data_IF_543475230354
#
_entry.id   IF_543475230354
#
_cell.length_a   1.000
_cell.length_b   1.000
_cell.length_c   1.000
_cell.angle_alpha   90.00
_cell.angle_beta   90.00
_cell.angle_gamma   90.00
#
_symmetry.space_group_name_H-M   'P 1'
#
loop_
_entity.id
_entity.type
_entity.pdbx_description
1 polymer ?
#
# COMPACT_ATOMS: atom_id res chain seq x y z
N UNK A 1 -3.55 -16.53 9.24
CA UNK A 1 -5.15 -16.36 9.35
C UNK A 1 -5.45 -16.27 10.92
N UNK A 2 -5.60 -15.33 11.42
CA UNK A 2 -6.05 -15.08 12.86
C UNK A 2 -6.61 -14.08 13.14
N UNK A 3 -7.92 -14.26 12.20
CA UNK A 3 -9.17 -13.23 12.19
C UNK A 3 -9.44 -12.59 12.64
N UNK A 4 -10.25 -13.01 14.03
CA UNK A 4 -11.49 -13.00 14.12
C UNK A 4 -11.55 -12.09 15.72
N UNK A 5 -10.60 -12.20 16.30
CA UNK A 5 -10.77 -11.24 17.72
C UNK A 5 -10.01 -10.02 17.75
N UNK A 6 -10.88 -9.34 17.56
CA UNK A 6 -10.28 -7.53 17.87
C UNK A 6 -10.40 -7.19 19.19
N UNK A 7 -9.18 -6.33 19.87
CA UNK A 7 -8.40 -6.13 21.02
C UNK A 7 -9.71 -7.03 22.30
N UNK A 8 -10.98 -6.63 22.10
CA UNK A 8 -11.46 -7.31 23.60
C UNK A 8 -11.90 -8.70 22.71
N UNK A 9 -11.71 -9.48 22.18
CA UNK A 9 -12.44 -11.19 21.74
C UNK A 9 -13.55 -10.59 21.18
N UNK A 10 -13.90 -9.46 20.95
CA UNK A 10 -15.15 -9.83 20.17
C UNK A 10 -14.93 -9.98 18.49
N UNK A 11 -15.83 -11.03 17.76
CA UNK A 11 -15.68 -10.86 16.47
C UNK A 11 -16.25 -9.92 15.56
N UNK A 12 -15.10 -8.88 15.11
CA UNK A 12 -15.75 -7.44 14.70
C UNK A 12 -16.02 -8.17 12.99
N UNK A 13 -17.48 -7.98 12.64
CA UNK A 13 -18.17 -8.51 11.44
C UNK A 13 -17.53 -7.93 10.37
N UNK A 14 -16.45 -8.96 9.32
CA UNK A 14 -16.32 -8.59 8.40
C UNK A 14 -17.25 -7.52 7.72
N UNK A 15 -16.78 -6.54 7.23
CA UNK A 15 -17.61 -5.53 6.03
C UNK A 15 -17.66 -6.69 4.83
N UNK A 16 -18.64 -7.14 4.59
CA UNK A 16 -18.89 -8.06 3.73
C UNK A 16 -19.17 -7.42 2.45
N UNK A 17 -18.23 -7.16 1.86
CA UNK A 17 -18.49 -6.63 0.34
C UNK A 17 -19.89 -6.50 0.23
N UNK A 18 -20.17 -4.95 -1.00
CA UNK A 18 -20.96 -4.32 -1.67
C UNK A 18 -20.65 -5.29 -3.15
N UNK A 19 -20.06 -6.58 -2.87
CA UNK A 19 -20.17 -7.58 -4.27
C UNK A 19 -21.26 -7.91 -4.97
N UNK A 20 -22.90 -8.44 -3.81
CA UNK A 20 -24.18 -8.64 -4.45
C UNK A 20 -24.20 -7.39 -4.62
N UNK A 21 -24.50 -6.36 -4.90
CA UNK A 21 -24.44 -5.22 -6.40
C UNK A 21 -24.35 -5.79 -7.32
N UNK A 22 -25.45 -5.14 -8.41
CA UNK A 22 -25.84 -5.85 -10.00
C UNK A 22 -24.14 -6.31 -10.53
N UNK A 23 -23.56 -7.36 -11.17
CA UNK A 23 -22.64 -7.36 -11.59
C UNK A 23 -21.44 -8.22 -10.82
N UNK A 24 -21.13 -8.30 -9.66
CA UNK A 24 -20.26 -9.22 -9.13
C UNK A 24 -20.68 -9.94 -7.83
N UNK A 25 -20.58 -11.63 -8.21
CA UNK A 25 -20.76 -11.99 -6.96
C UNK A 25 -19.12 -11.97 -5.95
N UNK A 26 -19.75 -12.26 -4.81
CA UNK A 26 -17.68 -12.24 -3.83
C UNK A 26 -17.16 -13.10 -4.20
N UNK A 27 -17.45 -14.59 -4.83
CA UNK A 27 -16.39 -14.96 -5.65
C UNK A 27 -16.00 -15.50 -6.58
N UNK A 28 -16.55 -14.14 -7.95
CA UNK A 28 -16.03 -13.75 -9.06
C UNK A 28 -15.00 -12.91 -8.74
N UNK A 29 -14.99 -11.89 -7.46
CA UNK A 29 -14.57 -10.96 -7.00
C UNK A 29 -12.73 -11.54 -6.74
N UNK A 30 -13.41 -12.75 -5.84
CA UNK A 30 -11.91 -13.50 -5.19
C UNK A 30 -11.13 -14.18 -6.57
N UNK A 31 -12.13 -14.55 -7.05
CA UNK A 31 -11.13 -15.46 -8.46
C UNK A 31 -10.72 -14.30 -9.15
N UNK A 32 -10.70 -13.14 -9.55
CA UNK A 32 -10.09 -12.12 -9.90
C UNK A 32 -9.28 -11.52 -9.07
N UNK A 33 -9.42 -11.11 -8.14
CA UNK A 33 -8.66 -10.51 -7.47
C UNK A 33 -7.41 -11.79 -6.81
N UNK A 34 -7.31 -12.87 -7.90
CA UNK A 34 -6.71 -14.72 -7.41
C UNK A 34 -6.62 -14.88 -5.98
N UNK A 35 -8.19 -14.77 -5.28
CA UNK A 35 -8.45 -15.16 -4.35
C UNK A 35 -7.82 -15.16 -3.01
N UNK A 36 -6.58 -14.25 -2.74
CA UNK A 36 -6.14 -13.68 -1.70
C UNK A 36 -6.88 -13.35 -1.00
N UNK A 37 -7.87 -12.19 -1.52
CA UNK A 37 -8.63 -11.20 -0.17
C UNK A 37 -9.86 -12.06 0.68
N UNK A 38 -10.16 -12.84 0.42
CA UNK A 38 -11.16 -13.60 0.91
C UNK A 38 -11.88 -15.06 1.28
N UNK A 39 -10.35 -16.04 1.18
CA UNK A 39 -10.35 -17.25 1.57
C UNK A 39 -10.92 -17.29 3.10
N UNK A 40 -11.43 -16.49 3.68
CA UNK A 40 -11.59 -16.60 5.23
C UNK A 40 -12.91 -15.70 6.00
N UNK A 41 -13.64 -14.91 4.77
CA UNK A 41 -14.75 -14.77 5.37
C UNK A 41 -15.76 -15.64 5.72
N UNK A 42 -16.48 -15.44 6.82
CA UNK A 42 -17.54 -16.25 7.83
C UNK A 42 -18.59 -16.56 7.01
N UNK A 43 -18.79 -17.51 6.01
CA UNK A 43 -20.15 -17.25 5.15
C UNK A 43 -21.60 -16.84 5.94
N UNK A 44 -21.40 -16.39 7.04
CA UNK A 44 -22.80 -16.14 7.97
C UNK A 44 -22.69 -14.57 8.29
N UNK A 45 -21.85 -13.45 7.36
CA UNK A 45 -22.14 -12.14 7.79
C UNK A 45 -22.99 -11.72 6.78
N UNK A 46 -24.13 -10.98 6.81
CA UNK A 46 -24.79 -10.20 6.20
C UNK A 46 -23.87 -9.11 5.56
N UNK A 47 -23.97 -9.24 4.20
CA UNK A 47 -23.40 -7.89 3.12
C UNK A 47 -24.09 -6.20 3.89
N UNK A 48 -23.39 -5.30 3.43
CA UNK A 48 -23.38 -4.18 4.06
C UNK A 48 -22.99 -3.31 2.89
N UNK A 49 -24.21 -1.83 3.14
CA UNK A 49 -24.18 -1.46 1.32
C UNK A 49 -22.58 -0.14 1.46
N UNK A 50 -22.22 0.76 0.58
CA UNK A 50 -21.31 0.71 0.38
C UNK A 50 -21.05 2.14 1.43
N UNK A 51 -22.40 2.54 1.21
CA UNK A 51 -22.58 3.78 2.75
C UNK A 51 -22.15 3.32 3.87
N UNK A 52 -22.60 2.53 4.09
CA UNK A 52 -21.60 1.59 5.73
C UNK A 52 -20.72 1.21 5.76
N UNK A 53 -20.41 0.53 4.50
CA UNK A 53 -18.94 0.57 4.78
C UNK A 53 -17.80 2.23 5.03
N UNK A 54 -17.93 3.01 3.73
CA UNK A 54 -17.61 4.84 4.20
C UNK A 54 -17.90 4.94 5.30
N UNK A 55 -19.09 4.57 5.95
CA UNK A 55 -19.38 5.19 7.66
C UNK A 55 -18.66 4.89 8.30
N UNK A 56 -18.13 3.29 8.30
CA UNK A 56 -17.70 2.39 9.42
C UNK A 56 -15.81 3.01 9.00
N UNK A 57 -15.34 3.26 7.62
CA UNK A 57 -14.13 3.82 7.62
C UNK A 57 -13.57 5.45 8.17
N UNK A 58 -14.90 5.66 8.07
CA UNK A 58 -14.71 7.17 8.56
C UNK A 58 -14.73 7.39 10.24
N UNK A 59 -15.73 6.43 10.61
CA UNK A 59 -15.76 6.82 12.30
C UNK A 59 -14.43 5.67 12.91
N UNK A 60 -13.46 5.50 11.75
CA UNK A 60 -11.97 5.10 12.46
C UNK A 60 -11.34 6.43 11.92
N UNK A 61 -11.60 7.62 11.59
CA UNK A 61 -10.78 8.78 10.67
C UNK A 61 -10.44 8.61 9.41
N UNK A 62 -10.78 7.17 8.77
CA UNK A 62 -10.13 6.97 7.39
C UNK A 62 -10.77 8.07 6.68
N UNK A 63 -10.66 9.03 6.10
CA UNK A 63 -11.13 9.92 4.86
C UNK A 63 -11.22 9.31 3.64
N UNK A 64 -9.90 8.29 2.71
CA UNK A 64 -10.01 7.75 1.64
C UNK A 64 -9.04 6.61 2.21
N UNK A 65 -9.09 5.37 0.46
CA UNK A 65 -8.56 4.49 0.85
C UNK A 65 -7.66 4.66 -0.76
N UNK A 66 -6.66 4.36 -0.82
CA UNK A 66 -5.67 4.26 -1.69
C UNK A 66 -5.86 2.53 -1.81
N UNK A 67 -6.44 2.29 -3.20
CA UNK A 67 -6.83 0.45 -3.32
C UNK A 67 -5.55 0.27 -4.30
N UNK A 68 -4.41 -0.94 -3.99
CA UNK A 68 -3.86 -1.22 -4.51
C UNK A 68 -4.01 -2.59 -5.11
N UNK A 69 -5.23 -3.05 -5.50
CA UNK A 69 -5.61 -4.53 -6.22
C UNK A 69 -5.53 -4.23 -8.05
N UNK A 70 -5.57 -5.76 -8.32
CA UNK A 70 -5.46 -5.81 -9.91
C UNK A 70 -6.24 -5.05 -10.61
N UNK A 71 -6.57 -4.40 -11.35
CA UNK A 71 -6.82 -3.24 -12.19
C UNK A 71 -8.19 -3.50 -12.31
N UNK A 72 -8.96 -4.15 -12.63
CA UNK A 72 -10.00 -4.53 -13.29
C UNK A 72 -11.05 -4.36 -11.57
N UNK A 73 -10.23 -5.53 -10.62
CA UNK A 73 -10.58 -5.30 -9.26
C UNK A 73 -10.86 -3.80 -8.73
N UNK A 74 -9.88 -3.13 -8.81
CA UNK A 74 -10.05 -1.76 -8.28
C UNK A 74 -10.42 -0.60 -8.82
N UNK A 75 -10.70 -0.84 -10.42
CA UNK A 75 -11.74 0.29 -10.87
C UNK A 75 -13.68 -0.17 -10.81
N UNK A 76 -13.47 -1.36 -10.74
CA UNK A 76 -14.75 -1.61 -9.98
C UNK A 76 -15.16 -1.08 -8.84
N UNK A 77 -14.10 -1.34 -7.52
CA UNK A 77 -14.14 -1.01 -6.22
C UNK A 77 -14.65 0.36 -6.28
N UNK A 78 -13.95 1.29 -7.32
CA UNK A 78 -13.89 2.71 -7.70
C UNK A 78 -14.78 2.91 -7.98
N UNK A 79 -15.80 2.18 -9.01
CA UNK A 79 -16.98 2.59 -9.67
C UNK A 79 -18.40 2.76 -8.21
N UNK A 80 -18.07 1.33 -7.27
CA UNK A 80 -18.97 1.28 -6.45
C UNK A 80 -18.83 1.80 -5.35
N UNK A 81 -17.96 2.58 -4.67
CA UNK A 81 -17.46 3.70 -3.52
C UNK A 81 -17.20 4.68 -4.07
N UNK A 82 -17.14 5.16 -5.21
CA UNK A 82 -16.92 6.42 -5.70
C UNK A 82 -15.37 7.50 -4.93
N UNK A 83 -15.08 8.47 -4.72
CA UNK A 83 -14.48 9.27 -5.10
C UNK A 83 -13.55 8.91 -3.54
N UNK A 84 -14.50 7.76 -2.49
CA UNK A 84 -13.51 6.89 -1.10
C UNK A 84 -12.67 6.62 -1.67
N UNK A 85 -12.54 5.62 -2.56
CA UNK A 85 -11.49 4.94 -3.03
C UNK A 85 -10.93 5.39 -4.09
N UNK A 86 -9.17 5.75 -4.16
CA UNK A 86 -8.53 6.14 -4.95
C UNK A 86 -7.96 4.83 -5.87
N UNK A 87 -7.74 4.79 -7.37
CA UNK A 87 -7.60 3.86 -7.37
C UNK A 87 -5.99 3.57 -8.12
N UNK A 88 -5.30 2.61 -7.47
CA UNK A 88 -3.56 2.40 -7.42
C UNK A 88 -3.39 1.49 -8.16
N UNK A 89 -3.87 0.53 -9.44
CA UNK A 89 -4.06 -0.75 -9.66
C UNK A 89 -2.50 -0.84 -9.56
N UNK A 90 -2.14 -2.66 -9.23
CA UNK A 90 -1.53 -3.67 -9.26
C UNK A 90 -1.32 -4.09 -10.40
N UNK A 91 0.00 -3.79 -10.73
CA UNK A 91 0.71 -4.27 -12.60
C UNK A 91 1.74 -5.32 -12.00
N UNK A 92 1.71 -5.96 -13.40
CA UNK A 92 3.31 -6.50 -13.46
C UNK A 92 4.49 -6.26 -14.20
N UNK A 93 5.48 -5.62 -14.27
CA UNK A 93 5.99 -4.57 -15.19
C UNK A 93 6.63 -5.97 -16.08
N UNK A 94 6.62 -7.18 -16.35
CA UNK A 94 7.58 -8.27 -17.06
C UNK A 94 6.31 -8.18 -18.48
N UNK A 95 4.97 -7.71 -18.37
CA UNK A 95 3.84 -7.71 -18.96
C UNK A 95 3.23 -6.34 -19.12
N UNK A 96 4.03 -5.39 -18.94
CA UNK A 96 3.20 -3.93 -18.74
C UNK A 96 4.09 -2.88 -19.53
N UNK A 97 3.38 -2.33 -20.61
CA UNK A 97 4.02 -1.32 -21.91
C UNK A 97 3.87 0.08 -21.17
N UNK A 98 4.59 0.97 -21.74
CA UNK A 98 4.19 2.41 -21.63
C UNK A 98 2.88 2.90 -21.82
N UNK A 99 2.05 2.01 -22.84
CA UNK A 99 0.70 2.44 -23.53
C UNK A 99 -0.03 1.84 -22.46
N UNK A 100 -0.11 0.96 -21.64
CA UNK A 100 -0.58 0.49 -20.56
C UNK A 100 -0.45 1.30 -19.95
N UNK A 101 0.26 1.93 -19.76
CA UNK A 101 0.35 2.92 -18.06
C UNK A 101 -0.50 3.83 -18.07
N UNK A 102 -0.46 4.61 -19.51
CA UNK A 102 -1.19 5.50 -19.93
C UNK A 102 -2.66 5.03 -20.44
N UNK A 103 -3.07 3.72 -20.63
CA UNK A 103 -4.27 3.63 -20.88
C UNK A 103 -5.12 3.39 -19.10
N UNK A 104 -4.25 3.12 -18.44
CA UNK A 104 -4.94 2.66 -16.71
C UNK A 104 -4.48 4.15 -16.13
N UNK A 105 -4.13 4.98 -16.63
CA UNK A 105 -4.03 6.58 -16.00
C UNK A 105 -4.96 7.62 -16.71
N UNK A 106 -5.87 7.26 -18.12
CA UNK A 106 -6.56 7.40 -18.27
C UNK A 106 -7.92 7.56 -17.91
N UNK A 107 -8.26 5.97 -17.39
CA UNK A 107 -8.84 5.45 -16.75
C UNK A 107 -9.84 5.94 -15.37
N UNK A 108 -9.04 6.80 -15.00
CA UNK A 108 -8.57 7.66 -13.66
C UNK A 108 -8.05 6.99 -12.35
N UNK A 109 -6.91 6.36 -12.66
CA UNK A 109 -6.26 5.55 -11.58
C UNK A 109 -5.00 7.06 -11.55
N UNK A 110 -4.68 6.64 -10.09
CA UNK A 110 -4.39 8.27 -8.86
C UNK A 110 -2.29 7.88 -9.16
N UNK A 111 -2.19 6.33 -9.70
CA UNK A 111 -1.09 5.93 -9.35
C UNK A 111 -0.80 4.32 -9.78
N UNK A 112 0.11 3.70 -10.01
CA UNK A 112 0.63 2.50 -10.24
C UNK A 112 1.06 1.73 -8.96
N UNK A 113 0.87 0.23 -8.99
CA UNK A 113 1.25 -0.32 -7.73
C UNK A 113 2.53 -1.29 -8.36
N UNK A 114 3.75 -1.41 -8.33
CA UNK A 114 4.77 -2.57 -9.04
C UNK A 114 4.86 -3.81 -7.84
N UNK A 115 5.19 -4.64 -8.04
CA UNK A 115 4.93 -6.04 -7.59
C UNK A 115 5.72 -7.28 -8.10
N UNK A 116 6.39 -7.74 -7.47
CA UNK A 116 7.14 -9.43 -8.02
C UNK A 116 7.88 -9.23 -9.51
N UNK A 117 8.24 -8.22 -9.71
CA UNK A 117 9.81 -8.45 -11.38
C UNK A 117 10.60 -9.06 -10.90
N UNK A 118 10.70 -9.86 -12.06
CA UNK A 118 11.56 -10.92 -12.72
C UNK A 118 13.28 -10.38 -13.12
N UNK A 119 12.87 -8.96 -13.27
CA UNK A 119 14.47 -8.00 -12.74
C UNK A 119 14.74 -7.12 -11.94
N UNK A 120 15.60 -6.97 -11.33
CA UNK A 120 15.67 -5.35 -10.58
C UNK A 120 14.85 -4.72 -10.74
N UNK A 121 13.79 -4.00 -9.53
CA UNK A 121 13.57 -2.71 -9.88
C UNK A 121 14.19 -1.88 -10.76
N UNK A 122 15.36 -1.38 -10.66
CA UNK A 122 16.82 -0.84 -10.85
C UNK A 122 17.03 -0.71 -12.28
N UNK A 123 16.50 -1.87 -12.85
CA UNK A 123 17.15 -2.55 -14.40
C UNK A 123 16.22 -0.98 -15.31
N UNK A 124 17.38 -1.11 -16.39
CA UNK A 124 17.25 -0.10 -17.55
C UNK A 124 15.55 -0.64 -18.46
N UNK A 125 15.08 -1.83 -18.66
CA UNK A 125 14.34 -2.61 -19.40
C UNK A 125 12.65 -2.01 -18.54
N UNK A 126 12.48 -1.26 -17.32
CA UNK A 126 11.35 -0.90 -16.64
C UNK A 126 11.89 0.32 -16.65
N UNK A 127 12.83 1.35 -16.48
CA UNK A 127 12.77 3.16 -16.94
C UNK A 127 11.94 3.51 -17.87
N UNK A 128 11.55 2.96 -18.96
CA UNK A 128 10.16 3.29 -19.80
C UNK A 128 8.83 3.69 -19.36
N UNK A 129 8.70 2.58 -18.08
CA UNK A 129 7.44 2.27 -17.53
C UNK A 129 7.20 3.71 -16.77
N UNK A 130 8.33 3.39 -16.05
CA UNK A 130 8.35 4.38 -14.71
C UNK A 130 8.33 6.58 -15.51
N UNK A 131 9.27 6.23 -16.45
CA UNK A 131 8.86 7.68 -17.45
C UNK A 131 7.25 7.70 -17.71
N UNK A 132 6.60 6.72 -18.12
CA UNK A 132 4.96 6.95 -18.38
C UNK A 132 4.21 7.51 -16.64
N UNK A 133 4.66 7.23 -16.04
CA UNK A 133 4.05 7.41 -14.19
C UNK A 133 4.54 8.46 -14.12
N UNK A 134 5.46 8.63 -14.40
CA UNK A 134 6.41 10.32 -14.00
C UNK A 134 5.67 11.30 -14.63
N UNK A 135 5.47 11.01 -16.29
CA UNK A 135 5.12 11.76 -16.85
C UNK A 135 3.41 12.86 -17.27
N UNK A 136 2.71 11.64 -16.19
CA UNK A 136 1.74 11.81 -15.75
C UNK A 136 1.54 12.29 -14.83
N UNK A 137 2.47 12.51 -14.08
CA UNK A 137 2.76 12.96 -12.84
C UNK A 137 1.92 12.16 -11.68
N UNK A 138 1.82 10.91 -12.04
CA UNK A 138 0.87 10.04 -11.25
C UNK A 138 2.26 9.28 -10.13
N UNK A 139 0.84 8.65 -8.99
CA UNK A 139 2.31 7.57 -8.10
C UNK A 139 3.05 6.40 -7.98
N UNK A 140 3.99 5.86 -7.95
CA UNK A 140 4.63 4.95 -7.94
C UNK A 140 4.87 3.77 -6.64
N UNK A 141 4.01 3.36 -6.42
CA UNK A 141 4.13 2.26 -5.17
C UNK A 141 4.85 0.70 -5.41
N UNK A 142 5.86 1.16 -4.64
CA UNK A 142 6.82 -0.43 -4.96
C UNK A 142 6.55 -1.34 -3.73
N UNK A 143 6.03 -2.46 -4.13
CA UNK A 143 6.16 -3.98 -3.09
C UNK A 143 7.71 -3.94 -2.74
N UNK A 144 8.23 -4.18 -1.44
CA UNK A 144 9.70 -4.18 -1.06
C UNK A 144 8.93 -5.81 -0.10
N UNK A 145 10.04 -5.99 -0.14
CA UNK A 145 10.67 -7.41 0.79
C UNK A 145 10.07 -8.99 0.56
N UNK A 146 9.90 -9.31 1.28
CA UNK A 146 9.14 -10.89 0.98
C UNK A 146 7.98 -11.44 0.44
N UNK A 147 7.29 -11.66 -0.51
CA UNK A 147 5.81 -11.87 -1.05
C UNK A 147 5.32 -12.73 0.01
N UNK A 148 4.16 -13.05 0.07
CA UNK A 148 3.47 -13.92 0.60
C UNK A 148 3.12 -15.25 0.28
N UNK A 149 2.80 -15.96 0.87
CA UNK A 149 3.12 -17.74 -0.22
C UNK A 149 1.90 -17.86 -0.64
N UNK A 150 0.77 -16.95 -0.68
CA UNK A 150 -0.66 -17.40 -1.29
C UNK A 150 -0.50 -16.67 -2.80
N UNK A 151 0.01 -15.83 -3.04
CA UNK A 151 0.41 -15.20 -4.12
C UNK A 151 0.67 -16.16 -5.15
N UNK A 152 0.96 -17.10 -4.83
CA UNK A 152 1.46 -18.43 -6.13
C UNK A 152 0.99 -19.40 -5.89
N UNK A 153 -0.16 -19.34 -5.38
CA UNK A 153 -1.08 -20.87 -4.81
C UNK A 153 -1.84 -20.70 -6.36
N UNK A 154 -2.63 -22.11 -6.61
CA UNK A 154 -3.53 -22.17 -7.56
C UNK A 154 -4.59 -20.83 -7.27
N UNK A 155 -4.68 -20.53 -8.65
CA UNK A 155 -5.78 -19.23 -8.38
C UNK A 155 -4.70 -17.35 -7.98
N UNK A 156 -4.00 -17.76 -7.45
CA UNK A 156 -3.26 -16.52 -6.89
C UNK A 156 -3.14 -15.53 -7.90
N UNK A 157 -2.42 -14.44 -7.73
CA UNK A 157 -2.50 -13.13 -8.87
C UNK A 157 -0.97 -13.31 -9.66
N UNK A 158 0.21 -14.10 -8.77
CA UNK A 158 1.62 -14.22 -9.14
C UNK A 158 1.75 -15.59 -9.82
N UNK A 159 2.51 -15.48 -10.97
CA UNK A 159 2.83 -16.64 -11.58
C UNK A 159 4.26 -17.26 -10.65
N UNK A 160 4.22 -18.76 -10.41
CA UNK A 160 5.50 -19.57 -9.75
C UNK A 160 6.53 -19.22 -10.79
N UNK A 161 7.40 -17.99 -10.37
CA UNK A 161 8.80 -18.47 -11.12
C UNK A 161 9.79 -18.16 -10.57
N UNK A 162 10.65 -19.39 -10.85
CA UNK A 162 11.95 -18.59 -10.15
C UNK A 162 13.23 -17.70 -10.23
N UNK A 163 12.38 -16.82 -11.45
CA UNK A 163 13.45 -15.37 -11.68
C UNK A 163 12.50 -14.60 -10.74
N UNK A 164 11.56 -14.74 -10.08
CA UNK A 164 11.10 -14.07 -8.91
C UNK A 164 11.97 -13.85 -7.81
N UNK A 165 12.65 -12.81 -7.55
CA UNK A 165 13.97 -12.95 -6.35
C UNK A 165 12.94 -11.59 -5.21
N UNK A 166 13.52 -12.11 -4.02
CA UNK A 166 13.02 -10.99 -3.00
C UNK A 166 14.03 -9.45 -3.37
N UNK A 167 15.73 -9.73 -3.75
CA UNK A 167 16.19 -9.06 -4.01
C UNK A 167 15.97 -8.00 -5.23
N UNK A 168 15.55 -8.16 -5.98
CA UNK A 168 14.73 -7.55 -7.09
C UNK A 168 14.03 -6.81 -6.71
N UNK A 169 13.28 -6.78 -5.49
CA UNK A 169 12.70 -5.44 -4.77
C UNK A 169 12.67 -4.87 -3.69
N UNK A 170 14.37 -5.30 -3.52
CA UNK A 170 15.54 -4.02 -2.48
C UNK A 170 14.67 -2.39 -2.80
N UNK A 171 15.16 -1.70 -1.45
CA UNK A 171 15.01 -0.42 -1.63
C UNK A 171 16.09 0.48 -2.63
N UNK A 172 17.46 0.00 -2.04
CA UNK A 172 18.59 0.09 -2.98
C UNK A 172 18.12 0.26 -4.38
N UNK A 173 17.75 -0.79 -5.25
CA UNK A 173 17.28 -0.77 -6.16
C UNK A 173 16.22 0.85 -6.91
N UNK A 174 15.43 0.82 -5.78
CA UNK A 174 14.79 2.23 -6.04
C UNK A 174 15.37 3.64 -5.75
N UNK A 175 16.74 3.46 -5.35
CA UNK A 175 17.42 4.58 -4.99
C UNK A 175 18.11 4.82 -6.94
N UNK A 176 18.47 3.71 -7.67
CA UNK A 176 18.65 4.20 -8.95
C UNK A 176 17.12 4.90 -9.60
N UNK A 177 15.82 4.09 -9.63
CA UNK A 177 14.63 5.33 -10.00
C UNK A 177 14.66 6.39 -9.70
N UNK A 178 14.49 6.95 -8.11
CA UNK A 178 14.98 8.14 -8.06
C UNK A 178 15.85 8.73 -8.48
N UNK A 179 16.90 8.78 -8.90
CA UNK A 179 18.13 9.57 -9.17
C UNK A 179 17.85 9.37 -10.53
N UNK A 180 17.31 8.54 -11.46
CA UNK A 180 16.99 8.72 -13.22
C UNK A 180 16.00 9.48 -13.17
N UNK A 181 15.03 9.74 -12.37
CA UNK A 181 13.28 10.06 -12.08
C UNK A 181 13.20 10.64 -11.17
N UNK A 182 14.11 12.23 -10.73
CA UNK A 182 13.20 12.58 -9.55
C UNK A 182 12.03 13.50 -9.22
N UNK A 183 11.47 13.51 -10.71
CA UNK A 183 10.24 14.06 -9.98
C UNK A 183 9.41 12.58 -10.16
N UNK A 184 9.60 11.83 -10.24
CA UNK A 184 8.89 10.85 -10.07
C UNK A 184 8.01 10.74 -8.37
N UNK A 185 7.18 10.29 -8.11
CA UNK A 185 6.52 10.25 -6.97
C UNK A 185 6.23 9.29 -6.31
N UNK A 186 7.57 9.06 -5.17
CA UNK A 186 7.51 6.99 -4.91
C UNK A 186 7.14 6.82 -3.43
N UNK A 187 6.08 5.68 -3.38
CA UNK A 187 5.91 5.36 -2.12
C UNK A 187 6.75 3.72 -2.44
N UNK A 188 6.93 3.45 -1.03
CA UNK A 188 8.35 2.21 -0.90
C UNK A 188 7.13 1.41 0.36
N UNK A 189 6.37 0.70 -0.39
CA UNK A 189 5.88 -0.29 0.89
C UNK A 189 6.33 -0.80 1.82
N UNK A 190 5.72 -1.49 2.93
CA UNK A 190 6.60 -2.30 3.65
C UNK A 190 7.28 -1.59 4.16
N UNK A 191 8.18 -0.16 4.34
CA UNK A 191 9.06 -0.30 5.04
C UNK A 191 10.59 -0.59 4.30
N UNK A 192 10.35 -1.29 3.33
CA UNK A 192 11.57 -2.28 2.88
C UNK A 192 12.07 -2.97 3.51
N UNK A 193 10.89 -4.00 4.44
CA UNK A 193 11.48 -4.82 5.29
C UNK A 193 11.81 -6.25 3.90
N UNK A 194 12.90 -6.87 4.83
CA UNK A 194 13.30 -6.57 6.09
C UNK A 194 15.01 -5.28 5.91
N UNK A 195 14.95 -4.57 5.02
CA UNK A 195 15.65 -3.71 4.52
C UNK A 195 15.60 -2.38 5.03
N UNK A 196 15.31 -2.03 6.06
CA UNK A 196 14.75 -1.02 6.85
C UNK A 196 15.87 -0.14 7.02
N UNK A 197 17.57 0.15 6.97
CA UNK A 197 18.67 1.13 6.83
C UNK A 197 18.36 1.40 5.46
N UNK A 198 17.86 1.01 4.42
CA UNK A 198 18.18 1.21 2.83
C UNK A 198 16.95 2.04 3.24
N UNK A 199 15.81 1.75 3.18
CA UNK A 199 14.55 2.34 3.31
C UNK A 199 14.59 3.69 3.92
N UNK A 200 15.41 4.03 4.92
CA UNK A 200 15.68 5.16 5.70
C UNK A 200 16.36 6.10 4.98
N UNK A 201 17.81 5.42 4.84
CA UNK A 201 18.70 6.62 4.16
C UNK A 201 18.01 7.00 2.79
N UNK A 202 17.39 5.83 1.78
CA UNK A 202 16.82 6.37 0.91
C UNK A 202 15.50 7.88 0.68
N UNK A 203 14.75 7.57 2.09
CA UNK A 203 13.13 8.55 2.05
C UNK A 203 13.93 10.04 2.83
N UNK A 204 15.27 9.77 3.79
CA UNK A 204 15.98 11.05 3.82
C UNK A 204 16.51 11.73 2.94
N UNK A 205 17.20 10.86 1.94
CA UNK A 205 18.17 11.61 0.73
C UNK A 205 17.30 12.18 -0.56
N UNK A 206 16.04 11.52 -0.68
CA UNK A 206 15.57 11.70 -1.79
C UNK A 206 14.32 12.43 -1.63
N UNK A 207 14.04 13.58 -2.68
CA UNK A 207 12.96 14.45 -2.31
C UNK A 207 11.82 13.67 -2.57
N UNK A 208 11.15 13.37 -3.22
CA UNK A 208 9.56 12.47 -3.94
C UNK A 208 9.74 11.10 -3.55
N UNK A 209 10.03 10.56 -2.65
CA UNK A 209 10.43 8.91 -2.13
C UNK A 209 10.33 9.17 -0.84
N UNK A 210 9.29 8.38 -0.68
CA UNK A 210 8.15 8.11 0.83
C UNK A 210 8.40 6.81 1.35
N UNK A 211 7.72 6.14 2.64
CA UNK A 211 7.45 5.11 2.80
C UNK A 211 6.16 4.52 4.08
N UNK A 212 5.85 3.52 3.77
CA UNK A 212 4.52 3.36 4.54
C UNK A 212 4.96 2.27 5.71
N UNK A 213 4.59 1.65 6.99
CA UNK A 213 5.01 0.56 7.66
C UNK A 213 3.95 -0.56 7.32
N UNK A 214 2.90 -0.37 6.19
CA UNK A 214 2.09 -1.44 5.82
C UNK A 214 2.59 -3.21 6.00
N UNK A 215 1.80 -3.55 5.88
CA UNK A 215 1.64 -5.23 6.07
C UNK A 215 2.63 -6.37 6.81
N UNK A 216 2.23 -5.18 8.33
CA UNK A 216 2.48 -6.39 9.30
C UNK A 216 3.77 -6.51 9.71
N UNK A 217 4.74 -5.77 8.97
CA UNK A 217 5.99 -6.35 9.40
C UNK A 217 7.22 -5.43 10.30
N UNK A 218 6.19 -4.22 9.98
CA UNK A 218 6.89 -3.04 11.12
C UNK A 218 6.29 -3.38 12.63
N UNK A 219 5.37 -3.65 13.11
CA UNK A 219 4.78 -3.27 14.48
C UNK A 219 5.63 -4.72 14.96
N UNK A 220 5.95 -5.74 13.80
CA UNK A 220 6.78 -6.81 14.80
C UNK A 220 8.11 -6.21 15.21
N UNK A 221 8.53 -5.41 15.13
CA UNK A 221 9.79 -4.98 15.64
C UNK A 221 9.47 -4.03 16.73
N UNK A 222 10.43 -4.03 17.53
CA UNK A 222 10.58 -3.26 19.15
C UNK A 222 10.48 -2.06 18.62
N UNK A 223 9.67 -0.89 19.33
CA UNK A 223 9.99 0.70 19.86
C UNK A 223 11.23 0.53 19.75
N UNK A 224 12.27 0.30 20.65
CA UNK A 224 13.25 0.50 20.89
C UNK A 224 14.03 0.49 19.54
N UNK A 225 13.65 -0.07 18.29
CA UNK A 225 14.46 -0.38 17.03
C UNK A 225 13.90 0.91 16.45
N UNK A 226 13.19 1.03 16.34
CA UNK A 226 12.10 2.49 15.46
C UNK A 226 12.74 3.51 15.76
N UNK A 227 13.25 3.70 17.59
CA UNK A 227 13.62 4.90 18.03
C UNK A 227 15.01 5.16 17.67
N UNK A 228 15.66 4.10 17.49
CA UNK A 228 17.08 3.92 17.13
C UNK A 228 17.65 4.31 15.47
N UNK A 229 16.58 3.74 14.75
CA UNK A 229 16.57 4.04 13.61
C UNK A 229 16.54 5.79 13.25
N UNK A 230 15.06 5.97 13.74
CA UNK A 230 14.71 7.77 13.49
C UNK A 230 15.23 8.24 14.29
N UNK A 231 15.67 8.25 15.96
CA UNK A 231 15.64 9.26 16.47
C UNK A 231 17.60 8.95 16.90
N UNK A 232 18.59 8.73 16.27
CA UNK A 232 19.97 7.53 16.69
C UNK A 232 20.48 8.70 17.47
N UNK A 233 21.28 8.69 19.00
CA UNK A 233 20.92 10.12 19.91
C UNK A 233 20.36 10.82 20.79
N UNK A 234 19.27 10.44 20.01
CA UNK A 234 18.08 10.95 20.70
C UNK A 234 17.86 12.07 20.09
N UNK A 235 17.80 12.44 19.01
CA UNK A 235 17.74 13.60 17.98
C UNK A 235 17.11 12.73 16.74
N UNK A 236 15.84 13.43 16.58
CA UNK A 236 15.09 12.94 15.36
C UNK A 236 15.41 13.17 14.24
N UNK A 237 15.11 12.33 13.08
CA UNK A 237 15.82 12.58 11.93
C UNK A 237 14.42 13.26 11.55
N UNK A 238 14.29 14.45 11.26
CA UNK A 238 13.12 15.11 10.52
C UNK A 238 13.13 14.70 9.11
N UNK A 239 13.78 14.43 8.54
CA UNK A 239 14.12 14.14 6.79
C UNK A 239 13.48 12.54 6.79
N UNK A 240 13.78 12.18 7.28
CA UNK A 240 12.96 10.90 7.19
C UNK A 240 11.51 10.76 7.34
N UNK A 241 11.35 11.31 9.32
CA UNK A 241 9.86 11.21 9.44
C UNK A 241 9.27 12.22 9.02
N UNK A 242 9.63 13.13 7.92
CA UNK A 242 8.68 13.73 7.52
C UNK A 242 8.06 13.58 6.28
N UNK A 243 8.63 12.28 5.60
CA UNK A 243 8.61 11.02 4.47
C UNK A 243 7.41 10.00 4.82
N UNK A 244 7.33 9.76 5.57
CA UNK A 244 6.26 8.41 6.05
C UNK A 244 5.30 9.13 5.53
N UNK A 245 3.94 7.72 5.03
CA UNK A 245 2.75 7.52 5.03
C UNK A 245 1.95 6.98 5.30
N UNK A 246 0.97 7.24 6.11
CA UNK A 246 0.17 5.98 6.46
C UNK A 246 -0.40 4.54 5.99
N UNK A 247 -0.38 3.35 6.05
CA UNK A 247 -0.39 2.61 5.10
C UNK A 247 -0.90 1.50 6.33
N UNK A 248 -1.78 0.69 5.98
CA UNK A 248 -1.98 -0.68 6.79
C UNK A 248 -1.63 -1.98 6.08
N UNK A 249 -1.76 -1.69 4.44
CA UNK A 249 -1.83 -2.84 3.57
C UNK A 249 -3.39 -3.99 4.24
N UNK A 250 -4.16 -3.62 4.86
CA UNK A 250 -5.46 -4.18 5.08
C UNK A 250 -6.66 -4.00 4.23
N UNK A 251 -7.47 -4.81 4.32
CA UNK A 251 -8.28 -5.28 3.37
C UNK A 251 -9.24 -4.11 3.60
N UNK A 252 -9.92 -3.41 2.63
CA UNK A 252 -10.89 -2.44 2.52
C UNK A 252 -12.16 -3.01 3.40
N UNK A 253 -12.52 -3.95 3.16
CA UNK A 253 -13.32 -4.94 3.87
C UNK A 253 -13.62 -5.42 5.21
N UNK A 254 -11.80 -5.32 5.79
CA UNK A 254 -12.50 -5.46 6.93
C UNK A 254 -11.97 -4.48 7.73
N UNK A 255 -12.28 -3.23 8.03
CA UNK A 255 -12.29 -2.48 9.17
C UNK A 255 -11.96 -2.29 10.31
N UNK A 256 -10.64 -2.44 11.12
CA UNK A 256 -10.32 -2.67 12.63
C UNK A 256 -9.94 -4.25 12.63
N UNK A 257 -9.87 -5.09 11.71
CA UNK A 257 -9.67 -6.63 11.89
C UNK A 257 -8.83 -7.02 11.58
N UNK A 258 -7.41 -6.88 10.96
CA UNK A 258 -6.60 -7.73 10.74
C UNK A 258 -5.56 -6.38 11.31
N UNK A 259 -5.13 -5.67 10.24
CA UNK A 259 -3.68 -5.34 10.20
C UNK A 259 -3.86 -3.72 10.76
N UNK A 260 -5.78 -3.40 10.17
CA UNK A 260 -5.85 -1.87 10.64
C UNK A 260 -5.67 -1.61 12.33
N UNK A 261 -6.15 -2.55 12.94
CA UNK A 261 -6.23 -2.25 14.38
C UNK A 261 -4.63 -2.48 15.40
N UNK A 262 -4.01 -3.55 15.30
CA UNK A 262 -2.66 -3.12 15.38
C UNK A 262 -1.91 -2.27 14.76
N UNK A 263 -1.61 -2.08 13.73
CA UNK A 263 -0.99 -0.82 13.12
C UNK A 263 -1.47 0.50 13.29
N UNK A 264 -2.40 0.54 13.48
CA UNK A 264 -3.04 2.05 13.72
C UNK A 264 -2.02 2.26 15.45
N UNK A 265 -2.58 1.37 16.48
CA UNK A 265 -2.16 1.67 17.79
C UNK A 265 -0.15 1.62 17.89
N UNK A 266 0.11 0.69 16.76
CA UNK A 266 1.70 0.76 16.66
C UNK A 266 2.14 2.13 15.70
N UNK A 267 1.34 3.00 14.85
CA UNK A 267 1.78 4.42 14.65
C UNK A 267 1.51 5.45 15.71
N UNK A 268 0.50 5.16 16.90
CA UNK A 268 0.28 5.97 17.91
C UNK A 268 1.87 5.77 18.66
N UNK A 269 1.71 4.46 18.99
CA UNK A 269 2.90 3.94 20.13
C UNK A 269 4.30 5.06 19.21
N UNK A 270 4.58 4.53 18.34
CA UNK A 270 5.77 5.14 17.57
C UNK A 270 5.72 6.95 17.21
N UNK A 271 4.99 7.38 17.23
CA UNK A 271 4.73 9.00 17.32
C UNK A 271 4.95 9.04 18.84
N UNK A 272 4.77 8.63 20.06
CA UNK A 272 5.13 8.86 21.47
C UNK A 272 6.55 8.47 21.43
N UNK A 273 7.09 7.44 21.23
CA UNK A 273 8.51 6.90 21.41
C UNK A 273 9.28 7.84 20.30
N UNK A 274 8.82 8.51 19.65
CA UNK A 274 9.73 9.51 18.67
C UNK A 274 9.30 11.04 19.16
N UNK A 275 8.76 10.94 20.31
CA UNK A 275 8.09 12.56 20.48
C UNK A 275 7.93 13.61 19.09
N UNK A 276 7.17 13.01 18.17
CA UNK A 276 6.97 13.52 17.04
C UNK A 276 5.95 14.55 17.15
N UNK A 277 6.16 15.90 16.88
CA UNK A 277 5.20 17.18 16.73
C UNK A 277 3.81 16.89 16.18
N UNK A 278 3.13 17.16 16.68
CA UNK A 278 1.95 17.44 15.77
C UNK A 278 1.49 17.52 14.48
N UNK A 279 2.41 18.64 13.53
CA UNK A 279 3.15 18.38 12.43
C UNK A 279 3.27 17.55 11.80
N UNK A 280 4.16 16.94 12.20
CA UNK A 280 4.54 15.44 11.44
C UNK A 280 3.93 14.38 11.46
N UNK A 281 3.26 14.47 12.80
CA UNK A 281 2.12 13.09 13.03
C UNK A 281 0.73 13.29 11.80
N UNK A 282 0.34 14.64 11.43
CA UNK A 282 -0.65 15.22 10.74
C UNK A 282 0.51 14.70 8.93
N UNK A 283 0.94 15.03 8.78
CA UNK A 283 2.06 14.81 7.51
C UNK A 283 1.83 13.29 7.32
N UNK A 284 2.19 12.47 8.41
CA UNK A 284 1.94 11.16 8.42
C UNK A 284 0.75 10.52 7.91
N UNK A 285 -0.40 11.01 8.76
CA UNK A 285 -1.47 10.14 9.19
C UNK A 285 -2.29 10.86 7.59
N UNK A 286 -2.04 11.85 7.22
CA UNK A 286 -3.36 12.33 5.56
C UNK A 286 -1.80 13.56 4.76
N UNK A 287 -1.35 14.15 5.14
CA UNK A 287 -0.89 15.25 4.29
C UNK A 287 0.02 14.91 2.76
N UNK A 288 1.09 14.07 3.47
CA UNK A 288 1.84 13.60 2.62
C UNK A 288 0.98 12.82 1.39
N UNK A 289 -0.15 11.77 1.68
CA UNK A 289 -0.61 10.81 1.02
C UNK A 289 -1.54 12.01 -0.09
N UNK A 290 -2.08 12.79 0.34
CA UNK A 290 -2.44 13.82 -0.45
C UNK A 290 -1.82 14.84 -0.90
N UNK A 291 -0.52 15.51 -1.18
CA UNK A 291 0.38 15.97 -1.65
C UNK A 291 0.79 14.88 -3.13
N UNK A 292 0.83 13.97 -2.61
CA UNK A 292 1.39 12.81 -3.83
C UNK A 292 -0.10 11.89 -4.77
N UNK A 293 -1.25 11.84 -4.41
CA UNK A 293 -2.21 11.33 -4.94
C UNK A 293 -3.01 12.56 -5.79
N UNK A 294 -2.42 14.36 -5.20
CA UNK A 294 -3.78 15.55 -6.03
C UNK A 294 -2.69 15.78 -6.79
N UNK A 295 -3.52 16.13 -8.12
CA UNK A 295 -3.17 16.42 -9.50
C UNK A 295 -2.79 17.75 -9.14
N UNK A 296 -3.01 18.59 -8.53
CA UNK A 296 -3.63 20.18 -8.26
C UNK A 296 -2.45 21.02 -7.32
N UNK A 297 -1.99 19.81 -6.86
CA UNK A 297 -0.61 20.26 -6.11
C UNK A 297 0.54 20.67 -7.11
N UNK A 298 0.84 21.25 -7.64
CA UNK A 298 1.92 21.50 -8.31
C UNK A 298 2.51 22.49 -8.04
#
# INVERSE_FOLDING_TARGET
MHAEMGPEGRRVPPLVSPWREPGFTTEELLARSGGVLMREYPSDVEPISAEAHIAAHRARGIERVVLLDPPDVTFEIHRIFGDFVLPCPQIRLDETTPADIDAILDRGAIGIKFIAPMHPYGSDCYLPIYRAVRDRNALATFHTGYLAHHFFDPGGVLPRSSQININHMRPSEIDRISRALPELKIVIAHFGNPWWDETHALISNNKNTYADFSGGSAYRRSLAFWKELFAPNGKLDVRAASKLCYGADGWMFHVGIFEDGPLQEFYDRLYDVLDLPSELRGLIDRENMLRLVDPLQK
#
